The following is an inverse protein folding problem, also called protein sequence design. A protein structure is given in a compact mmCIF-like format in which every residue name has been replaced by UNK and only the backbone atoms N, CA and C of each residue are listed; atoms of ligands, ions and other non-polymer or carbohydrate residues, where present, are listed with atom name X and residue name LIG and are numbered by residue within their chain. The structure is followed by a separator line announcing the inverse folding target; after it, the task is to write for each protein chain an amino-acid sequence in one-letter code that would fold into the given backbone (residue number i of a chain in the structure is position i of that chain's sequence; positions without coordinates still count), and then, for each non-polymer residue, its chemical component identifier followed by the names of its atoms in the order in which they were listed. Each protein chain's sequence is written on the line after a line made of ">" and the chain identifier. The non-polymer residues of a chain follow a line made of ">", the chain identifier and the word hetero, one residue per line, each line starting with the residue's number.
data_IF_048641920032
#
_entry.id   IF_048641920032
#
_cell.length_a   1.000
_cell.length_b   1.000
_cell.length_c   1.000
_cell.angle_alpha   90.00
_cell.angle_beta   90.00
_cell.angle_gamma   90.00
#
_symmetry.space_group_name_H-M   'P 1'
#
loop_
_entity.id
_entity.type
_entity.pdbx_description
1 polymer ?
#
# COMPACT_ATOMS: atom_id res chain seq x y z
N UNK A 1 4.58 5.36 12.19
CA UNK A 1 3.78 3.99 11.37
C UNK A 1 2.78 4.42 11.46
N UNK A 2 1.74 4.53 12.46
CA UNK A 2 0.48 4.59 12.49
C UNK A 2 0.10 5.49 11.03
N UNK A 3 0.89 6.17 10.57
CA UNK A 3 0.10 7.03 9.21
C UNK A 3 0.28 6.29 8.03
N UNK A 4 1.70 4.80 7.83
CA UNK A 4 2.29 4.08 7.08
C UNK A 4 1.06 3.31 7.07
N UNK A 5 -0.02 2.66 8.19
CA UNK A 5 -0.76 1.51 8.23
C UNK A 5 -2.15 2.74 7.77
N UNK A 6 -2.41 3.87 8.05
CA UNK A 6 -3.36 4.41 7.64
C UNK A 6 -3.56 4.28 6.06
N UNK A 7 -2.39 4.66 5.12
CA UNK A 7 -1.97 4.94 4.09
C UNK A 7 -2.23 3.14 3.25
N UNK A 8 -1.76 2.39 3.99
CA UNK A 8 -1.77 0.82 3.48
C UNK A 8 -3.06 0.47 3.18
N UNK A 9 -3.61 0.64 4.16
CA UNK A 9 -5.46 0.33 4.51
C UNK A 9 -6.13 0.81 2.96
N UNK A 10 -6.00 2.19 3.14
CA UNK A 10 -6.63 2.92 1.40
C UNK A 10 -6.27 2.01 0.81
N UNK A 11 -4.70 2.33 0.11
CA UNK A 11 -4.16 1.57 -0.85
C UNK A 11 -3.97 0.02 -1.18
N UNK A 12 -4.60 -0.99 -0.29
CA UNK A 12 -5.20 -2.07 0.12
C UNK A 12 -6.61 -1.86 -0.69
N UNK A 13 -7.22 -0.76 -0.26
CA UNK A 13 -8.64 -0.75 -0.64
C UNK A 13 -8.73 -0.49 -2.31
N UNK A 14 -7.28 0.46 -2.63
CA UNK A 14 -7.71 1.01 -4.25
C UNK A 14 -6.99 -0.15 -5.10
N UNK A 15 -6.25 -1.16 -4.29
CA UNK A 15 -5.38 -2.04 -5.13
C UNK A 15 -6.89 -3.00 -5.35
N UNK A 16 -8.06 -3.11 -4.82
CA UNK A 16 -8.56 -4.15 -4.88
C UNK A 16 -9.72 -3.41 -6.04
N UNK A 17 -10.27 -2.29 -5.66
CA UNK A 17 -11.19 -1.71 -6.66
C UNK A 17 -10.19 -1.59 -7.76
N UNK A 18 -9.19 -1.30 -8.27
CA UNK A 18 -8.49 -1.34 -9.73
C UNK A 18 -8.60 -2.72 -10.18
N UNK A 19 -8.07 -3.89 -9.34
CA UNK A 19 -8.43 -5.25 -9.72
C UNK A 19 -9.66 -5.70 -10.36
N UNK A 20 -10.57 -5.31 -9.78
CA UNK A 20 -12.12 -5.45 -10.38
C UNK A 20 -12.79 -4.71 -11.43
N UNK A 21 -11.93 -3.49 -10.93
CA UNK A 21 -12.86 -2.23 -12.58
C UNK A 21 -11.80 -2.18 -13.40
N UNK A 22 -10.46 -2.58 -13.65
CA UNK A 22 -9.81 -2.54 -14.78
C UNK A 22 -9.57 -2.95 -16.16
N UNK A 23 -10.26 -2.38 -17.26
CA UNK A 23 -10.21 -3.16 -18.63
C UNK A 23 -9.34 -2.59 -19.70
N UNK A 24 -8.46 -3.43 -20.01
CA UNK A 24 -7.37 -2.59 -21.68
C UNK A 24 -7.12 -4.21 -22.09
N UNK A 25 -5.88 -4.11 -23.08
CA UNK A 25 -5.00 -4.79 -22.96
C UNK A 25 -3.92 -4.90 -21.62
N UNK A 26 -3.75 -6.78 -21.88
CA UNK A 26 -3.28 -7.26 -20.45
C UNK A 26 -3.62 -6.96 -19.15
N UNK A 27 -4.80 -7.05 -19.61
CA UNK A 27 -5.77 -7.04 -18.65
C UNK A 27 -5.54 -8.36 -17.82
N UNK A 28 -5.16 -9.31 -18.29
CA UNK A 28 -4.57 -10.80 -17.26
C UNK A 28 -3.74 -10.91 -16.36
N UNK A 29 -2.77 -10.24 -16.85
CA UNK A 29 -1.22 -9.19 -16.02
C UNK A 29 -1.52 -8.73 -15.35
N UNK A 30 -1.96 -7.59 -15.79
CA UNK A 30 -2.33 -6.97 -14.44
C UNK A 30 -3.15 -7.07 -13.13
N UNK A 31 -4.49 -8.01 -13.67
CA UNK A 31 -5.40 -8.49 -12.54
C UNK A 31 -4.80 -9.28 -12.18
N UNK A 32 -3.78 -10.49 -12.35
CA UNK A 32 -3.49 -11.83 -11.31
C UNK A 32 -1.98 -10.74 -10.36
N UNK A 33 -1.37 -9.81 -10.99
CA UNK A 33 -0.39 -8.74 -10.01
C UNK A 33 -1.21 -8.06 -8.90
N UNK A 34 -2.23 -7.99 -9.29
CA UNK A 34 -3.20 -6.93 -8.41
C UNK A 34 -3.29 -7.43 -6.69
N UNK A 35 -3.75 -8.93 -7.33
CA UNK A 35 -3.91 -9.77 -6.60
C UNK A 35 -3.03 -9.99 -5.35
N UNK A 36 -1.52 -10.21 -5.97
CA UNK A 36 -0.36 -10.97 -4.78
C UNK A 36 -0.44 -9.55 -4.91
N UNK A 37 -0.69 -8.25 -4.76
CA UNK A 37 0.08 -7.38 -4.32
C UNK A 37 -1.44 -6.78 -3.05
N UNK A 38 -2.44 -7.07 -3.29
CA UNK A 38 -3.77 -7.03 -2.44
C UNK A 38 -2.99 -7.87 -1.35
N UNK A 39 -2.80 -9.02 -1.34
CA UNK A 39 -2.38 -9.95 -0.30
C UNK A 39 -0.94 -9.54 0.38
N UNK A 40 0.13 -8.92 -0.17
CA UNK A 40 1.64 -8.76 0.11
C UNK A 40 0.93 -7.13 1.09
N UNK A 41 0.26 -6.28 0.75
CA UNK A 41 -0.10 -5.33 1.51
C UNK A 41 -1.02 -5.58 2.89
N UNK A 42 -1.79 -6.78 2.48
CA UNK A 42 -2.34 -7.01 3.71
C UNK A 42 -1.94 -7.89 5.11
N UNK A 43 -0.73 -8.35 4.31
CA UNK A 43 0.40 -8.83 5.26
C UNK A 43 1.16 -8.26 6.28
N UNK A 44 1.63 -6.92 5.34
CA UNK A 44 2.11 -5.74 5.57
C UNK A 44 1.15 -4.92 6.60
N UNK A 45 0.17 -4.72 6.67
CA UNK A 45 -1.13 -4.05 7.66
C UNK A 45 -0.84 -5.06 9.28
N UNK A 46 -1.26 -6.02 9.01
CA UNK A 46 -0.91 -7.30 10.07
C UNK A 46 -0.07 -7.18 10.30
N UNK A 47 1.31 -7.11 9.91
CA UNK A 47 2.55 -7.12 10.70
C UNK A 47 2.88 -5.83 11.53
N UNK A 48 2.46 -4.78 10.79
CA UNK A 48 2.24 -3.05 11.82
C UNK A 48 1.83 -3.09 12.64
N UNK A 49 0.49 -3.85 12.46
CA UNK A 49 -0.86 -3.71 13.60
C UNK A 49 -0.60 -4.43 14.42
N UNK A 50 -0.22 -5.52 14.37
CA UNK A 50 0.31 -6.57 15.47
C UNK A 50 1.80 -5.99 16.45
N UNK A 51 2.68 -5.47 15.45
CA UNK A 51 3.73 -5.11 16.30
C UNK A 51 3.67 -3.82 17.17
N UNK A 52 2.66 -2.96 17.24
CA UNK A 52 2.11 -1.80 18.02
C UNK A 52 1.49 -2.57 19.15
N UNK A 53 0.73 -3.57 18.83
CA UNK A 53 0.17 -4.49 20.42
C UNK A 53 1.14 -4.99 20.83
N UNK A 54 2.27 -5.93 20.17
CA UNK A 54 3.21 -6.65 20.51
C UNK A 54 4.11 -5.73 21.68
N UNK A 55 4.20 -4.22 21.58
CA UNK A 55 4.61 -3.27 22.18
C UNK A 55 3.93 -2.28 23.27
N UNK A 56 2.56 -3.03 23.35
CA UNK A 56 1.69 -2.56 24.23
C UNK A 56 0.96 -1.28 23.98
N UNK A 57 1.22 -0.53 22.71
CA UNK A 57 0.61 0.77 22.05
C UNK A 57 -0.34 0.50 21.61
N UNK A 58 -1.36 1.34 21.30
CA UNK A 58 -2.50 1.52 20.61
C UNK A 58 -2.22 1.42 19.11
N UNK A 59 -3.10 1.30 18.51
CA UNK A 59 -3.53 1.19 17.02
C UNK A 59 -4.57 1.28 16.43
N UNK A 60 -5.33 2.68 15.97
CA UNK A 60 -6.31 2.73 15.18
C UNK A 60 -6.85 2.26 14.25
N UNK A 61 -7.90 1.68 14.10
CA UNK A 61 -8.27 0.30 13.12
C UNK A 61 -9.30 0.74 12.31
N UNK A 62 -10.29 1.98 12.29
CA UNK A 62 -11.56 2.52 12.12
C UNK A 62 -10.80 2.97 10.65
N UNK A 63 -12.03 2.22 9.34
CA UNK A 63 -11.50 2.77 8.14
C UNK A 63 -12.00 4.18 8.28
N UNK A 64 -13.05 5.06 8.68
CA UNK A 64 -12.84 6.51 9.14
C UNK A 64 -11.76 7.28 9.39
N UNK A 65 -10.91 6.46 10.27
CA UNK A 65 -9.85 7.12 10.72
C UNK A 65 -8.62 6.71 9.51
N UNK A 66 -8.38 6.04 8.80
CA UNK A 66 -7.43 5.47 8.16
C UNK A 66 -8.00 6.73 6.68
N UNK A 67 -8.78 6.44 6.30
CA UNK A 67 -9.55 7.93 5.16
C UNK A 67 -9.05 9.03 5.17
N UNK A 68 -9.44 9.62 7.22
CA UNK A 68 -9.34 11.13 7.34
C UNK A 68 -7.70 11.49 7.31
N UNK A 69 -7.24 10.29 7.54
CA UNK A 69 -5.16 10.40 8.22
C UNK A 69 -4.19 9.89 6.63
N UNK A 70 -4.96 9.10 5.90
CA UNK A 70 -4.30 8.92 4.68
C UNK A 70 -3.71 9.96 3.48
N UNK A 71 -2.47 10.09 3.08
CA UNK A 71 -2.28 10.87 1.95
C UNK A 71 -2.54 10.48 0.81
N UNK A 72 -2.93 8.81 0.61
CA UNK A 72 -4.05 8.79 -0.58
C UNK A 72 -5.67 9.03 -0.68
N UNK A 73 -5.83 8.76 -1.61
CA UNK A 73 -7.47 9.16 -2.15
C UNK A 73 -8.06 7.62 -2.54
N UNK A 74 -9.40 7.40 -2.18
CA UNK A 74 -9.69 6.83 -2.54
C UNK A 74 -9.88 6.81 -4.41
N UNK A 75 -9.55 5.78 -4.74
CA UNK A 75 -10.01 5.28 -6.43
C UNK A 75 -11.54 5.38 -6.76
N UNK A 76 -12.03 6.36 -7.42
CA UNK A 76 -13.47 6.42 -8.21
C UNK A 76 -13.37 5.58 -9.43
N UNK A 77 -15.15 5.55 -9.53
CA UNK A 77 -15.25 5.23 -10.91
C UNK A 77 -15.62 3.46 -10.99
N UNK A 78 -15.94 3.40 -12.17
CA UNK A 78 -16.90 2.02 -12.22
C UNK A 78 -16.00 1.24 -13.37
N UNK A 79 -15.07 1.69 -13.89
CA UNK A 79 -14.50 1.23 -14.77
C UNK A 79 -13.15 2.24 -15.62
N UNK A 80 -11.97 1.60 -15.29
CA UNK A 80 -10.82 2.10 -15.10
C UNK A 80 -9.89 1.78 -16.26
N UNK A 81 -9.05 2.65 -17.60
CA UNK A 81 -8.38 1.88 -18.33
C UNK A 81 -7.11 1.37 -17.86
N UNK A 82 -6.53 0.35 -18.09
CA UNK A 82 -5.35 -0.37 -17.57
C UNK A 82 -3.89 0.35 -17.56
N UNK A 83 -3.36 1.45 -18.53
CA UNK A 83 -2.76 2.80 -18.06
C UNK A 83 -2.91 3.33 -17.06
N UNK A 84 -4.11 4.02 -16.92
CA UNK A 84 -4.47 4.77 -15.54
C UNK A 84 -4.70 3.90 -14.14
N UNK A 85 -4.97 2.43 -13.98
CA UNK A 85 -4.76 1.81 -13.09
C UNK A 85 -2.98 1.78 -12.72
N UNK A 86 -2.32 1.74 -13.68
CA UNK A 86 -1.00 1.53 -13.24
C UNK A 86 -0.34 2.71 -13.15
N UNK A 87 -0.48 4.15 -13.81
CA UNK A 87 -0.43 5.34 -13.00
C UNK A 87 -1.00 5.14 -11.73
N UNK A 88 -1.82 5.35 -11.54
CA UNK A 88 -2.59 5.28 -10.21
C UNK A 88 -1.94 4.48 -9.15
N UNK A 89 -1.86 3.27 -9.56
CA UNK A 89 -0.57 2.45 -8.42
C UNK A 89 0.80 2.68 -8.41
N UNK A 90 1.48 3.38 -9.40
CA UNK A 90 2.54 3.87 -9.14
C UNK A 90 2.55 4.63 -8.26
N UNK A 91 1.83 5.82 -8.56
CA UNK A 91 1.51 7.02 -7.73
C UNK A 91 1.31 7.01 -6.27
N UNK A 92 0.50 6.01 -5.79
CA UNK A 92 0.26 5.80 -4.63
C UNK A 92 1.39 4.98 -4.05
N UNK A 93 1.99 3.81 -4.75
CA UNK A 93 3.26 3.12 -3.58
C UNK A 93 4.19 4.23 -3.66
N UNK A 94 4.63 5.29 -4.72
CA UNK A 94 5.37 6.01 -4.31
C UNK A 94 5.34 7.34 -3.02
N UNK A 95 4.03 7.15 -3.12
CA UNK A 95 3.95 8.39 -2.05
C UNK A 95 3.93 7.73 -0.28
N UNK A 96 3.85 6.21 -0.48
CA UNK A 96 3.64 5.24 0.68
C UNK A 96 5.44 5.15 0.98
N UNK A 97 6.08 5.11 -0.29
CA UNK A 97 7.34 4.72 -0.06
C UNK A 97 8.18 6.26 -0.06
N UNK A 98 8.21 7.20 -0.31
CA UNK A 98 8.35 8.19 0.20
C UNK A 98 8.43 8.96 1.69
N UNK A 99 7.35 8.28 2.28
CA UNK A 99 6.70 8.87 3.64
C UNK A 99 7.37 7.56 4.39
N UNK A 100 7.53 6.12 3.98
CA UNK A 100 8.32 5.17 4.97
C UNK A 100 10.17 5.63 4.99
N UNK A 101 10.67 6.10 4.06
CA UNK A 101 11.90 6.87 3.91
C UNK A 101 12.15 7.88 5.16
N UNK A 102 10.94 8.65 4.88
CA UNK A 102 11.31 10.31 6.41
C UNK A 102 10.62 9.37 7.59
N UNK A 103 10.30 8.79 7.81
CA UNK A 103 9.82 7.73 8.98
C UNK A 103 10.65 7.77 9.63
N UNK A 104 11.09 8.72 10.31
CA UNK A 104 12.17 8.56 12.16
C UNK A 104 11.34 7.61 12.95
N UNK A 105 12.24 5.82 12.96
CA UNK A 105 11.82 5.44 14.03
C UNK A 105 12.60 5.30 14.97
N UNK A 106 12.84 5.44 15.98
CA UNK A 106 13.29 5.24 17.64
C UNK A 106 14.13 3.85 17.09
N UNK A 107 15.08 3.71 17.62
CA UNK A 107 16.33 2.38 17.60
C UNK A 107 16.30 1.45 18.67
N UNK A 108 15.53 1.95 19.35
CA UNK A 108 14.15 1.13 20.59
C UNK A 108 13.00 0.05 19.99
N UNK A 109 13.20 0.68 18.62
CA UNK A 109 11.99 -0.18 18.06
C UNK A 109 11.95 -1.49 17.24
N UNK A 110 13.53 -1.53 16.84
CA UNK A 110 14.50 -2.54 16.65
C UNK A 110 13.61 -3.48 15.03
N UNK A 111 12.75 -4.24 15.94
CA UNK A 111 12.07 -4.60 14.74
C UNK A 111 11.00 -4.36 13.81
N UNK A 112 10.87 -2.91 14.34
CA UNK A 112 9.69 -1.87 13.48
C UNK A 112 10.67 -1.18 12.32
N UNK A 113 11.60 -1.29 12.37
CA UNK A 113 12.74 -0.81 11.70
C UNK A 113 12.73 -2.00 10.12
N UNK A 114 13.06 -3.03 10.62
CA UNK A 114 12.89 -4.02 9.70
C UNK A 114 11.71 -4.15 8.75
N UNK A 115 10.05 -4.09 9.25
CA UNK A 115 9.08 -4.14 8.87
C UNK A 115 9.27 -3.00 7.85
N UNK A 116 9.72 -1.41 8.05
CA UNK A 116 9.30 -0.58 7.20
C UNK A 116 10.64 -1.12 6.20
N UNK A 117 11.63 -1.30 6.36
CA UNK A 117 12.81 -1.62 5.22
C UNK A 117 12.04 -2.65 4.42
N UNK A 118 11.60 -3.84 4.56
CA UNK A 118 11.00 -4.76 4.02
C UNK A 118 9.88 -4.26 3.31
N UNK A 119 9.31 -3.34 3.33
CA UNK A 119 8.00 -2.75 3.07
C UNK A 119 8.49 -1.92 2.04
N UNK A 120 9.87 -1.01 2.41
CA UNK A 120 10.47 -0.03 1.20
C UNK A 120 11.19 -1.08 -0.26
N UNK A 121 11.44 -1.87 0.57
CA UNK A 121 11.83 -3.04 -0.81
C UNK A 121 10.83 -3.34 -1.61
N UNK A 122 10.04 -3.82 -1.04
CA UNK A 122 8.92 -4.10 -1.60
C UNK A 122 8.12 -3.07 -2.49
N UNK A 123 7.78 -2.26 -1.88
CA UNK A 123 7.50 -1.05 -2.92
C UNK A 123 8.52 -0.58 -4.03
N UNK A 124 9.68 -0.48 -4.12
CA UNK A 124 10.65 -0.08 -5.03
C UNK A 124 10.13 -1.45 -6.38
N UNK A 125 10.65 -2.61 -5.66
CA UNK A 125 10.28 -3.58 -6.77
C UNK A 125 9.31 -3.86 -7.47
N UNK A 126 7.88 -3.27 -6.50
CA UNK A 126 6.58 -3.18 -7.41
C UNK A 126 6.55 -1.78 -8.49
N UNK A 127 6.93 -0.33 -7.72
CA UNK A 127 6.87 0.75 -8.67
C UNK A 127 7.71 -0.25 -9.91
N UNK A 128 8.73 -0.54 -9.70
CA UNK A 128 9.49 -0.90 -10.94
C UNK A 128 8.92 -1.85 -12.06
N UNK A 129 8.02 -2.46 -11.49
CA UNK A 129 7.54 -3.82 -12.36
C UNK A 129 6.44 -3.26 -13.24
N UNK A 130 5.67 -2.48 -12.55
CA UNK A 130 4.50 -1.38 -12.93
C UNK A 130 5.07 -0.28 -13.72
N UNK A 131 6.29 0.29 -13.89
CA UNK A 131 6.74 1.20 -14.81
C UNK A 131 7.13 0.58 -16.26
N UNK A 132 7.63 -0.85 -15.79
CA UNK A 132 7.87 -1.34 -16.79
C UNK A 132 7.12 -2.39 -17.57
N UNK A 133 5.91 -2.19 -16.93
CA UNK A 133 4.42 -2.83 -17.75
C UNK A 133 3.56 -1.70 -18.57
N UNK A 134 4.19 -0.36 -19.10
CA UNK A 134 3.29 1.02 -19.32
C UNK A 134 4.32 0.96 -20.82
#
# INVERSE_FOLDING_TARGET
>A
MQNILNDLIVYRSNIQSMHWKMKGPGFLAIHRLTDKMYSQIDEFIDLIAEKFIQRHLEVETTLANAIANSSLKETKGMTIPIDKCIEDLVSQATIILEKAEKEELPKELGAMYVIVDELRDYLEKTIWLLEKSI
#
